data_IF_117707658959
#
_entry.id   IF_117707658959
#
_cell.length_a   1.000
_cell.length_b   1.000
_cell.length_c   1.000
_cell.angle_alpha   90.00
_cell.angle_beta   90.00
_cell.angle_gamma   90.00
#
_symmetry.space_group_name_H-M   'P 1'
#
loop_
_entity.id
_entity.type
_entity.pdbx_description
1 polymer ?
#
# COMPACT_ATOMS: atom_id res chain seq x y z
N UNK A 1 -8.91 -4.08 -21.43
CA UNK A 1 -8.04 -4.61 -21.02
C UNK A 1 -7.03 -3.50 -20.89
N UNK A 2 -7.39 -2.55 -19.55
CA UNK A 2 -6.55 -1.62 -19.13
C UNK A 2 -5.69 -1.99 -17.83
N UNK A 3 -4.65 -2.38 -18.45
CA UNK A 3 -3.61 -3.22 -17.39
C UNK A 3 -2.64 -2.04 -16.93
N UNK A 4 -3.38 -0.65 -16.42
CA UNK A 4 -2.07 0.03 -15.26
C UNK A 4 -2.90 0.83 -14.04
N UNK A 5 -2.72 -0.10 -13.51
CA UNK A 5 -2.97 0.48 -11.75
C UNK A 5 -2.01 -0.65 -10.99
N UNK A 6 -0.69 0.91 -10.33
CA UNK A 6 -0.87 2.29 -10.06
C UNK A 6 -1.73 2.32 -9.05
N UNK A 7 -0.76 1.37 -8.19
CA UNK A 7 -1.98 1.06 -6.56
C UNK A 7 -1.22 1.50 -5.34
N UNK A 8 -0.53 2.41 -5.35
CA UNK A 8 -0.87 3.11 -4.02
C UNK A 8 0.44 4.64 -4.02
N UNK A 9 1.40 4.57 -5.29
CA UNK A 9 1.72 6.04 -5.63
C UNK A 9 1.64 6.67 -6.84
N UNK A 10 1.23 7.65 -7.19
CA UNK A 10 0.62 7.88 -8.83
C UNK A 10 1.97 7.72 -9.54
N UNK A 11 1.60 6.58 -10.72
CA UNK A 11 2.26 5.98 -11.74
C UNK A 11 2.65 7.09 -12.58
N UNK A 12 3.86 7.84 -12.31
CA UNK A 12 4.94 8.53 -13.35
C UNK A 12 5.91 7.06 -13.82
N UNK A 13 5.51 6.50 -14.58
CA UNK A 13 5.83 5.34 -15.47
C UNK A 13 7.38 6.40 -15.85
N UNK A 14 8.62 5.88 -15.55
CA UNK A 14 10.03 5.69 -15.90
C UNK A 14 10.74 7.21 -14.62
N UNK A 15 10.24 7.41 -13.30
CA UNK A 15 10.93 7.85 -12.50
C UNK A 15 11.68 6.75 -11.38
N UNK A 16 13.22 6.89 -12.11
CA UNK A 16 13.45 6.75 -10.83
C UNK A 16 13.97 7.20 -9.18
N UNK A 17 13.02 8.40 -8.86
CA UNK A 17 12.49 8.81 -8.15
C UNK A 17 10.95 9.40 -7.27
N UNK A 18 10.41 8.50 -6.85
CA UNK A 18 9.39 8.36 -6.65
C UNK A 18 9.27 9.15 -5.03
N UNK A 19 8.66 10.66 -5.31
CA UNK A 19 8.44 11.75 -3.81
C UNK A 19 7.45 11.14 -3.18
N UNK A 20 7.50 10.41 -1.89
CA UNK A 20 6.39 10.87 -1.04
C UNK A 20 5.91 11.54 -0.26
N UNK A 21 6.67 12.75 -0.81
CA UNK A 21 5.84 14.15 -0.06
C UNK A 21 5.23 14.81 -1.27
N UNK A 22 4.45 15.69 -0.88
CA UNK A 22 3.87 15.43 0.52
C UNK A 22 3.03 14.79 0.98
N UNK A 23 3.35 13.72 1.92
CA UNK A 23 2.45 12.69 2.50
C UNK A 23 0.91 12.69 2.02
N UNK A 24 0.69 13.54 2.91
CA UNK A 24 -1.32 13.97 2.28
C UNK A 24 -1.54 13.97 1.72
N UNK A 25 -0.58 14.51 0.53
CA UNK A 25 -1.53 14.33 -1.51
C UNK A 25 -1.17 13.00 -1.63
N UNK A 26 0.23 12.85 -1.27
CA UNK A 26 0.21 10.90 -1.82
C UNK A 26 -0.89 9.98 -1.33
N UNK A 27 -1.46 10.12 0.33
CA UNK A 27 -2.52 9.30 0.56
C UNK A 27 -3.93 9.66 0.28
N UNK A 28 -4.00 10.87 -0.58
CA UNK A 28 -5.22 11.65 -1.24
C UNK A 28 -5.10 10.58 -2.15
N UNK A 29 -4.12 10.69 -2.64
CA UNK A 29 -3.98 9.81 -4.47
C UNK A 29 -4.60 8.21 -4.34
N UNK A 30 -3.60 7.61 -3.16
CA UNK A 30 -4.01 6.46 -2.67
C UNK A 30 -5.34 6.51 -2.16
N UNK A 31 -6.41 7.08 -1.15
CA UNK A 31 -7.61 6.97 -1.34
C UNK A 31 -8.44 6.53 -2.44
N UNK A 32 -8.34 7.79 -3.87
CA UNK A 32 -8.89 7.62 -5.05
C UNK A 32 -8.88 6.58 -5.82
N UNK A 33 -7.85 5.68 -5.51
CA UNK A 33 -7.22 4.30 -5.82
C UNK A 33 -7.87 3.04 -5.00
N UNK A 34 -8.37 3.36 -3.97
CA UNK A 34 -8.93 2.44 -3.13
C UNK A 34 -10.32 2.47 -3.18
N UNK A 35 -11.11 3.42 -3.21
CA UNK A 35 -12.26 3.94 -3.22
C UNK A 35 -12.64 3.55 -4.45
N UNK A 36 -13.17 2.42 -5.12
CA UNK A 36 -13.67 2.00 -6.21
C UNK A 36 -14.86 2.11 -6.86
N UNK A 37 -15.75 2.61 -6.01
CA UNK A 37 -16.72 2.86 -6.66
C UNK A 37 -17.40 4.57 -6.16
N UNK A 38 -16.18 5.05 -5.84
CA UNK A 38 -15.90 6.58 -5.85
C UNK A 38 -17.44 7.32 -4.79
N UNK A 39 -17.34 6.44 -4.06
CA UNK A 39 -18.59 6.84 -3.12
C UNK A 39 -18.16 7.82 -1.73
N UNK A 40 -16.18 8.13 -1.79
CA UNK A 40 -16.17 9.06 -0.85
C UNK A 40 -15.76 8.34 0.36
N UNK A 41 -15.97 7.22 0.98
CA UNK A 41 -15.50 6.53 1.82
C UNK A 41 -14.52 4.96 1.47
N UNK A 42 -14.04 4.33 1.97
CA UNK A 42 -13.50 2.76 2.30
C UNK A 42 -13.90 2.07 3.18
N UNK A 43 -14.82 1.10 2.09
CA UNK A 43 -15.34 0.04 3.17
C UNK A 43 -14.47 -1.42 2.85
N UNK A 44 -15.02 -2.51 3.75
CA UNK A 44 -14.15 -3.56 3.82
C UNK A 44 -13.97 -4.22 2.56
N UNK A 45 -14.70 -4.31 1.67
CA UNK A 45 -15.00 -5.01 0.51
C UNK A 45 -13.52 -4.47 -0.64
N UNK A 46 -13.24 -3.26 -0.50
CA UNK A 46 -12.48 -2.32 -1.37
C UNK A 46 -11.32 -2.55 -0.69
N UNK A 47 -11.10 -2.90 0.76
CA UNK A 47 -9.46 -3.44 1.19
C UNK A 47 -9.06 -4.82 0.71
N UNK A 48 -10.06 -5.77 0.83
CA UNK A 48 -10.39 -7.29 0.07
C UNK A 48 -9.84 -7.04 -1.44
N UNK A 49 -10.32 -5.83 -2.50
CA UNK A 49 -9.97 -5.95 -3.56
C UNK A 49 -8.70 -5.53 -3.91
N UNK A 50 -7.93 -4.30 -2.92
CA UNK A 50 -6.91 -4.29 -3.01
C UNK A 50 -6.08 -5.19 -3.21
N UNK A 51 -6.06 -6.36 -1.66
CA UNK A 51 -5.30 -7.05 -1.71
C UNK A 51 -5.08 -8.29 -2.70
N UNK A 52 -6.64 -8.46 -3.22
CA UNK A 52 -6.43 -9.49 -4.39
C UNK A 52 -5.47 -9.45 -5.40
N UNK A 53 -4.62 -7.76 -5.65
CA UNK A 53 -3.76 -7.87 -6.53
C UNK A 53 -2.35 -8.46 -6.61
N UNK A 54 -2.38 -8.67 -5.34
CA UNK A 54 -0.95 -9.36 -4.80
C UNK A 54 -1.48 -11.01 -5.12
N UNK A 55 -2.47 -11.70 -4.91
CA UNK A 55 -2.65 -12.67 -4.53
C UNK A 55 -2.93 -13.67 -6.20
N UNK A 56 -1.09 -13.94 -6.85
CA UNK A 56 -0.80 -14.48 -8.16
C UNK A 56 -1.18 -15.61 -8.54
N UNK A 57 -1.42 -16.59 -7.61
CA UNK A 57 -2.03 -18.11 -7.28
C UNK A 57 -3.81 -18.33 -7.16
N UNK A 58 -4.63 -17.13 -6.62
CA UNK A 58 -6.16 -17.19 -6.77
C UNK A 58 -6.28 -18.20 -5.31
N UNK A 59 -5.06 -18.28 -4.35
CA UNK A 59 -5.64 -19.26 -3.26
C UNK A 59 -6.61 -18.45 -1.99
N UNK A 60 -6.62 -17.09 -2.61
CA UNK A 60 -7.38 -16.42 -1.59
C UNK A 60 -6.46 -15.49 -0.01
N UNK A 61 -5.01 -15.97 -0.24
CA UNK A 61 -3.82 -15.04 0.61
C UNK A 61 -3.09 -14.78 -0.06
N UNK A 62 -2.61 -13.68 0.66
CA UNK A 62 -0.73 -13.08 -0.10
C UNK A 62 0.19 -13.60 0.75
N UNK A 63 0.63 -14.47 0.08
CA UNK A 63 2.03 -14.77 0.72
C UNK A 63 3.33 -13.33 0.65
N UNK A 64 4.26 -13.46 1.03
CA UNK A 64 5.10 -12.68 1.62
C UNK A 64 5.91 -12.71 0.17
N UNK A 65 6.23 -13.87 -0.66
CA UNK A 65 6.98 -14.16 -2.11
C UNK A 65 5.88 -13.34 -3.01
N UNK A 66 4.79 -13.66 -3.03
CA UNK A 66 3.83 -13.03 -3.90
C UNK A 66 4.13 -11.39 -3.68
N UNK A 67 3.56 -11.33 -2.45
CA UNK A 67 3.65 -9.31 -2.38
C UNK A 67 5.09 -9.30 -3.16
N UNK A 68 6.29 -9.21 -2.57
CA UNK A 68 7.26 -8.73 -3.03
C UNK A 68 7.63 -9.09 -4.36
N UNK A 69 7.15 -9.77 -5.29
CA UNK A 69 7.55 -10.46 -6.60
C UNK A 69 6.40 -9.40 -7.33
N UNK A 70 5.18 -9.13 -6.78
CA UNK A 70 4.33 -8.03 -7.49
C UNK A 70 5.35 -6.17 -7.23
N UNK A 71 6.13 -6.21 -5.96
CA UNK A 71 6.23 -5.12 -6.02
C UNK A 71 7.93 -5.08 -6.84
N UNK A 72 8.43 -5.83 -6.59
CA UNK A 72 9.50 -5.86 -7.88
C UNK A 72 9.40 -5.48 -9.09
N UNK A 73 8.30 -6.08 -9.55
CA UNK A 73 7.83 -5.74 -10.86
C UNK A 73 6.82 -4.41 -11.71
N UNK A 74 6.78 -3.75 -10.29
CA UNK A 74 5.77 -2.78 -10.40
C UNK A 74 6.52 -1.72 -9.81
N UNK A 75 7.00 -1.49 -8.92
CA UNK A 75 7.54 0.08 -7.81
C UNK A 75 9.07 -0.56 -7.12
N UNK A 76 10.32 -1.40 -8.01
CA UNK A 76 11.53 -1.79 -7.17
C UNK A 76 12.16 -1.03 -6.52
N UNK A 77 11.74 0.53 -6.67
CA UNK A 77 12.66 1.23 -5.95
C UNK A 77 11.98 1.39 -4.72
N UNK A 78 10.96 1.01 -4.06
CA UNK A 78 9.65 0.86 -2.83
C UNK A 78 10.01 -0.32 -2.23
N UNK A 79 11.13 -1.77 -2.98
CA UNK A 79 11.09 -2.82 -2.26
C UNK A 79 10.94 -2.48 -0.86
N UNK A 80 12.36 -2.13 -0.08
CA UNK A 80 12.29 -2.64 1.37
C UNK A 80 11.26 -1.60 2.24
N UNK A 81 10.87 -0.41 1.62
CA UNK A 81 9.47 -0.09 2.03
C UNK A 81 8.16 -0.93 1.93
N UNK A 82 7.60 -1.46 1.30
CA UNK A 82 6.90 -2.58 1.21
C UNK A 82 6.98 -3.79 1.56
N UNK A 83 8.74 -4.21 1.92
CA UNK A 83 8.77 -4.95 2.81
C UNK A 83 8.50 -5.13 4.18
N UNK A 84 8.86 -3.73 4.91
CA UNK A 84 8.31 -3.27 6.07
C UNK A 84 6.47 -3.50 6.07
N UNK A 85 5.95 -2.31 4.93
CA UNK A 85 5.05 -2.70 5.05
C UNK A 85 3.95 -3.78 5.06
N UNK A 86 4.99 -4.69 4.57
CA UNK A 86 4.17 -6.35 4.84
C UNK A 86 3.84 -6.50 5.90
N UNK A 87 5.21 -6.65 6.99
CA UNK A 87 5.37 -6.48 8.01
C UNK A 87 4.12 -5.94 9.16
N UNK A 88 4.01 -4.83 8.49
CA UNK A 88 2.56 -4.06 9.78
C UNK A 88 1.41 -4.48 9.11
N UNK A 89 1.36 -5.52 7.57
CA UNK A 89 0.39 -5.71 7.64
C UNK A 89 0.08 -7.15 8.46
N UNK A 90 0.92 -7.92 8.24
CA UNK A 90 1.33 -9.71 8.93
C UNK A 90 0.95 -9.25 10.49
N UNK A 91 -0.48 -9.14 10.96
CA UNK A 91 -0.35 -8.96 12.62
C UNK A 91 -0.56 -10.07 13.41
N UNK A 92 -0.56 -10.93 12.61
CA UNK A 92 -0.59 -12.27 13.51
C UNK A 92 0.55 -12.97 13.22
N UNK A 93 1.16 -12.40 11.94
CA UNK A 93 2.95 -12.96 12.56
C UNK A 93 3.41 -13.93 11.87
N UNK A 94 2.57 -14.69 11.12
CA UNK A 94 1.82 -16.27 10.53
C UNK A 94 2.85 -15.82 8.74
N UNK A 95 3.02 -14.44 8.33
CA UNK A 95 3.90 -14.62 6.90
C UNK A 95 2.85 -14.84 6.07
N UNK A 96 1.63 -14.71 5.99
CA UNK A 96 0.53 -14.84 5.32
C UNK A 96 -0.56 -13.38 5.22
N UNK A 97 -0.50 -12.75 4.49
CA UNK A 97 -1.84 -11.57 4.63
C UNK A 97 -3.23 -12.40 4.36
N UNK A 98 -4.36 -12.78 5.37
CA UNK A 98 -5.60 -13.57 5.17
C UNK A 98 -6.19 -12.37 6.08
N UNK A 99 -7.62 -12.82 5.82
CA UNK A 99 -8.80 -11.87 6.05
C UNK A 99 -8.99 -10.83 7.50
N UNK A 100 -7.90 -11.74 8.39
CA UNK A 100 -7.80 -11.18 10.01
C UNK A 100 -6.72 -9.88 10.01
N UNK A 101 -6.37 -10.32 8.92
CA UNK A 101 -4.83 -8.99 8.36
C UNK A 101 -5.09 -8.41 7.86
N UNK A 102 -6.31 -7.81 6.93
CA UNK A 102 -7.06 -7.25 6.49
C UNK A 102 -8.08 -6.22 6.97
N UNK A 103 -8.84 -7.28 7.98
CA UNK A 103 -9.83 -6.50 9.09
C UNK A 103 -9.26 -5.75 10.18
N UNK A 104 -7.87 -5.93 10.60
CA UNK A 104 -6.93 -5.25 11.62
C UNK A 104 -6.49 -4.09 10.89
N UNK A 105 -5.94 -4.01 9.59
CA UNK A 105 -5.65 -3.15 8.99
C UNK A 105 -7.03 -1.98 9.03
N UNK A 106 -7.82 -2.64 8.24
CA UNK A 106 -8.84 -1.76 8.07
C UNK A 106 -8.94 -0.72 9.63
N UNK A 107 -9.65 -1.86 10.55
CA UNK A 107 -10.03 -1.22 11.98
C UNK A 107 -8.63 -0.53 12.21
N UNK A 108 -7.44 -0.24 12.20
CA UNK A 108 -6.55 0.83 12.09
C UNK A 108 -7.01 2.34 11.54
N UNK A 109 -7.26 2.11 10.01
CA UNK A 109 -7.62 3.31 10.00
C UNK A 109 -9.24 4.08 9.88
N UNK A 110 -10.00 3.06 10.34
CA UNK A 110 -11.12 3.18 10.85
C UNK A 110 -11.06 3.40 12.51
N UNK A 111 -10.83 5.24 12.57
CA UNK A 111 -10.35 5.68 13.62
C UNK A 111 -11.36 5.81 14.69
N UNK A 112 -12.58 5.96 14.30
CA UNK A 112 -13.76 6.35 15.00
C UNK A 112 -14.76 5.05 15.29
N UNK A 113 -14.57 4.00 14.24
CA UNK A 113 -14.83 2.92 14.69
C UNK A 113 -16.27 2.85 13.99
N UNK A 114 -16.65 3.78 13.03
CA UNK A 114 -18.09 3.58 12.55
C UNK A 114 -18.44 2.95 11.68
N UNK A 115 -17.46 1.85 11.04
CA UNK A 115 -17.64 0.56 9.98
C UNK A 115 -17.13 1.10 8.63
N UNK A 116 -16.43 2.41 8.51
CA UNK A 116 -16.03 3.23 7.38
C UNK A 116 -15.06 4.16 7.36
N UNK A 117 -13.90 4.06 6.59
CA UNK A 117 -12.96 5.01 6.50
C UNK A 117 -13.23 5.85 5.52
N UNK A 118 -13.37 7.37 6.20
CA UNK A 118 -13.82 8.67 5.42
C UNK A 118 -12.18 8.70 4.78
N UNK A 119 -12.30 9.61 3.95
CA UNK A 119 -11.06 10.33 3.15
C UNK A 119 -9.94 10.80 3.96
N UNK A 120 -10.59 11.65 5.44
CA UNK A 120 -9.96 12.48 6.63
C UNK A 120 -8.84 10.96 7.19
N UNK A 121 -9.68 9.81 7.97
CA UNK A 121 -8.61 8.73 8.34
C UNK A 121 -7.81 8.54 7.68
N UNK A 122 -8.30 7.88 6.04
CA UNK A 122 -7.31 7.57 5.35
C UNK A 122 -6.12 8.19 5.46
N UNK A 123 -6.07 9.66 4.97
CA UNK A 123 -4.94 10.81 4.84
C UNK A 123 -4.33 10.63 5.98
N UNK A 124 -5.20 10.81 7.11
CA UNK A 124 -4.04 10.84 8.30
C UNK A 124 -3.43 9.68 8.80
N UNK A 125 -4.37 8.70 8.69
CA UNK A 125 -3.13 6.88 8.97
C UNK A 125 -2.00 7.10 8.15
N UNK A 126 -2.59 7.35 6.58
CA UNK A 126 -1.20 7.31 5.23
C UNK A 126 0.27 8.14 5.64
N UNK A 127 -0.73 9.49 6.11
CA UNK A 127 0.57 10.47 6.30
C UNK A 127 1.49 9.99 7.16
N UNK A 128 1.00 9.32 8.58
CA UNK A 128 1.75 9.09 9.43
C UNK A 128 2.82 8.07 8.72
N UNK A 129 2.16 6.69 8.57
CA UNK A 129 2.63 5.93 8.18
C UNK A 129 4.35 5.90 6.67
N UNK A 130 3.59 7.02 5.87
CA UNK A 130 4.84 7.02 5.12
C UNK A 130 5.76 7.88 5.42
N UNK A 131 5.40 9.14 6.21
CA UNK A 131 6.08 9.54 7.20
C UNK A 131 7.35 9.26 7.57
N UNK A 132 6.73 7.87 8.78
CA UNK A 132 7.38 6.74 9.53
C UNK A 132 8.14 6.05 8.35
N UNK A 133 8.16 5.39 7.45
CA UNK A 133 9.05 4.48 6.97
C UNK A 133 9.61 5.27 5.54
N UNK A 134 9.90 6.59 5.72
CA UNK A 134 10.49 7.43 4.56
C UNK A 134 11.88 6.72 4.57
N UNK A 135 12.40 6.81 5.43
CA UNK A 135 14.16 6.09 5.71
C UNK A 135 14.50 5.07 5.19
N UNK A 136 13.39 3.94 4.87
CA UNK A 136 13.40 2.71 4.10
C UNK A 136 13.65 3.07 2.68
N UNK A 137 12.62 4.47 2.01
CA UNK A 137 12.95 4.30 0.70
C UNK A 137 13.59 5.15 0.36
N UNK A 138 14.07 6.54 1.01
CA UNK A 138 15.32 7.00 0.77
C UNK A 138 16.45 6.12 0.98
N UNK A 139 16.74 4.89 1.44
CA UNK A 139 17.62 4.34 1.64
C UNK A 139 17.23 3.32 0.23
N UNK A 140 16.49 2.34 0.09
CA UNK A 140 16.10 1.97 -1.40
C UNK A 140 16.51 2.93 -2.76
N UNK A 141 16.39 4.05 -2.73
CA UNK A 141 16.36 5.14 -3.71
C UNK A 141 18.48 5.12 -3.78
N UNK A 142 18.76 5.20 -2.67
CA UNK A 142 20.14 5.51 -3.00
C UNK A 142 21.53 3.65 -3.65
N UNK A 143 20.50 2.83 -3.21
CA UNK A 143 21.17 1.43 -3.80
C UNK A 143 20.95 1.37 -5.31
N UNK A 144 19.62 2.08 -5.84
CA UNK A 144 19.54 1.89 -7.29
C UNK A 144 20.42 3.38 -8.02
N UNK A 145 21.00 3.96 -7.33
CA UNK A 145 21.78 5.32 -8.00
C UNK A 145 23.02 4.74 -8.37
N UNK A 146 23.51 4.65 -9.60
CA UNK A 146 24.85 4.28 -10.61
C UNK A 146 25.94 4.98 -9.67
N UNK A 147 26.80 4.18 -8.63
CA UNK A 147 27.95 4.33 -8.78
C UNK A 147 28.75 5.64 -9.18
N UNK A 148 28.71 7.08 -8.73
CA UNK A 148 29.48 7.70 -9.10
C UNK A 148 31.13 7.56 -8.93
#
# INVERSE_FOLDING_TARGET
MLKFLLLLLPAFAFAQNVDLRPYNLTATYMFILVDKDLNGQVDRNEIDLNFQQYDADHNGRVSRVEYINYVNQHEPTLNLFHDALFDIYDVDGDHILYHNDYDNFYALMDGDGNGIVSHFEFVRYWTILLETLEHLHNFGKSLQAPAQ
#
